data_IF_587074062947
#
_entry.id   IF_587074062947
#
_cell.length_a   1.000
_cell.length_b   1.000
_cell.length_c   1.000
_cell.angle_alpha   90.00
_cell.angle_beta   90.00
_cell.angle_gamma   90.00
#
_symmetry.space_group_name_H-M   'P 1'
#
loop_
_entity.id
_entity.type
_entity.pdbx_description
1 polymer ?
#
# COMPACT_ATOMS: atom_id res chain seq x y z
N UNK A 1 10.47 -1.43 26.12
CA UNK A 1 11.81 -0.35 26.59
C UNK A 1 12.71 -1.09 27.92
N UNK A 2 13.78 -0.98 27.18
CA UNK A 2 14.82 -1.45 27.65
C UNK A 2 14.95 -0.57 28.76
N UNK A 3 14.46 -0.57 30.10
CA UNK A 3 14.70 0.57 31.16
C UNK A 3 16.51 0.75 31.71
N UNK A 4 16.91 2.21 31.54
CA UNK A 4 18.34 2.00 31.80
C UNK A 4 18.19 1.48 33.29
N UNK A 5 19.20 -0.09 33.76
CA UNK A 5 19.68 -0.57 34.95
C UNK A 5 18.34 -1.40 35.57
N UNK A 6 18.89 -2.77 35.20
CA UNK A 6 18.31 -3.86 35.88
C UNK A 6 18.07 -3.62 37.25
N UNK A 7 17.26 -3.83 37.86
CA UNK A 7 16.82 -3.59 39.28
C UNK A 7 18.23 -4.27 40.28
N UNK A 8 18.57 -5.55 39.41
CA UNK A 8 19.22 -6.62 39.83
C UNK A 8 20.93 -5.92 40.42
N UNK A 9 21.33 -4.75 39.50
CA UNK A 9 22.48 -4.30 39.70
C UNK A 9 22.85 -2.89 41.09
N UNK A 10 21.93 -2.72 41.91
CA UNK A 10 22.57 -2.16 43.23
C UNK A 10 23.36 -2.56 44.40
N UNK A 11 24.47 -2.30 44.51
CA UNK A 11 25.04 -2.55 45.63
C UNK A 11 24.64 -1.67 46.90
N UNK A 12 23.91 -2.68 47.70
CA UNK A 12 23.12 -2.03 49.10
C UNK A 12 24.14 -2.55 50.30
N UNK A 13 25.60 -2.23 50.49
CA UNK A 13 26.10 -2.28 51.86
C UNK A 13 26.07 -1.24 53.35
N UNK A 14 25.43 -0.41 52.85
CA UNK A 14 26.18 1.06 53.86
C UNK A 14 24.50 1.83 53.78
N UNK A 15 23.06 1.15 53.64
CA UNK A 15 22.08 2.30 53.54
C UNK A 15 20.97 1.64 55.28
N UNK A 16 20.65 3.12 55.54
CA UNK A 16 20.04 2.91 56.53
C UNK A 16 18.41 2.37 56.54
N UNK A 17 18.44 1.56 57.85
CA UNK A 17 16.91 0.48 57.79
C UNK A 17 15.66 1.14 56.73
N UNK A 18 15.44 2.40 57.31
CA UNK A 18 13.95 2.94 56.42
C UNK A 18 14.01 3.03 54.93
N UNK A 19 15.41 3.50 54.83
CA UNK A 19 15.50 3.83 53.16
C UNK A 19 15.32 2.13 52.77
N UNK A 20 16.31 1.46 53.11
CA UNK A 20 15.89 0.08 52.60
C UNK A 20 14.54 -0.59 52.43
N UNK A 21 13.55 -0.34 53.22
CA UNK A 21 12.37 -0.74 53.15
C UNK A 21 11.63 0.00 52.02
N UNK A 22 11.86 1.41 52.27
CA UNK A 22 11.39 2.31 51.10
C UNK A 22 11.82 1.70 49.57
N UNK A 23 12.86 1.29 49.53
CA UNK A 23 13.54 0.42 48.21
C UNK A 23 12.87 -0.64 47.73
N UNK A 24 12.68 -1.35 48.55
CA UNK A 24 11.89 -2.57 48.62
C UNK A 24 10.70 -2.38 48.00
N UNK A 25 9.85 -1.49 48.75
CA UNK A 25 8.68 -1.34 47.96
C UNK A 25 8.33 -0.62 47.07
N UNK A 26 9.33 0.72 46.32
CA UNK A 26 9.65 0.63 44.99
C UNK A 26 10.41 -0.33 44.33
N UNK A 27 11.41 -0.90 44.75
CA UNK A 27 11.41 -2.39 43.61
C UNK A 27 10.54 -3.45 43.32
N UNK A 28 9.59 -3.96 44.43
CA UNK A 28 8.27 -4.16 44.58
C UNK A 28 7.21 -3.89 43.34
N UNK A 29 6.83 -2.44 43.58
CA UNK A 29 5.97 -1.88 42.38
C UNK A 29 6.91 -1.88 41.17
N UNK A 30 7.68 -1.37 41.19
CA UNK A 30 8.34 -1.38 39.67
C UNK A 30 8.13 -2.80 38.84
N UNK A 31 8.61 -3.62 39.87
CA UNK A 31 8.39 -5.69 39.14
C UNK A 31 7.18 -5.65 38.34
N UNK A 32 6.14 -5.47 39.86
CA UNK A 32 4.65 -5.17 39.14
C UNK A 32 4.36 -4.35 37.80
N UNK A 33 4.78 -3.64 37.46
CA UNK A 33 4.46 -2.66 36.65
C UNK A 33 5.23 -2.98 35.42
N UNK A 34 6.56 -3.64 35.58
CA UNK A 34 7.06 -4.55 34.49
C UNK A 34 6.42 -5.87 33.99
N UNK A 35 6.20 -6.52 34.68
CA UNK A 35 5.26 -7.59 34.59
C UNK A 35 3.52 -7.10 33.82
N UNK A 36 3.10 -6.43 34.30
CA UNK A 36 1.69 -5.80 33.76
C UNK A 36 2.07 -5.36 32.01
N UNK A 37 3.32 -4.33 32.13
CA UNK A 37 3.39 -3.80 30.72
C UNK A 37 3.77 -5.22 29.54
N UNK A 38 4.67 -5.91 30.30
CA UNK A 38 4.95 -7.14 29.30
C UNK A 38 3.41 -7.85 28.93
N UNK A 39 2.94 -8.06 30.15
CA UNK A 39 1.42 -8.75 29.62
C UNK A 39 0.82 -8.36 28.55
N UNK A 40 0.49 -6.55 28.68
CA UNK A 40 -0.37 -5.56 28.30
C UNK A 40 0.54 -5.70 26.58
N UNK A 41 1.60 -5.64 26.52
CA UNK A 41 2.26 -5.92 25.08
C UNK A 41 2.00 -7.23 24.29
N UNK A 42 2.53 -8.07 25.18
CA UNK A 42 1.86 -9.64 24.50
C UNK A 42 0.43 -9.84 24.79
N UNK A 43 -0.49 -9.32 25.23
CA UNK A 43 -2.10 -9.33 24.18
C UNK A 43 -2.41 -8.69 23.38
N UNK A 44 -1.58 -6.82 23.49
CA UNK A 44 -1.65 -6.16 22.34
C UNK A 44 -1.57 -7.09 21.28
N UNK A 45 -0.18 -7.54 20.80
CA UNK A 45 0.38 -8.60 20.16
C UNK A 45 -0.23 -9.73 19.73
N UNK A 46 -0.75 -10.34 20.56
CA UNK A 46 -1.72 -11.38 19.84
C UNK A 46 -3.03 -11.02 19.20
N UNK A 47 -3.95 -9.55 20.00
CA UNK A 47 -4.97 -9.44 19.44
C UNK A 47 -5.02 -8.66 18.02
N UNK A 48 -3.86 -8.16 18.26
CA UNK A 48 -3.64 -7.60 16.39
C UNK A 48 -3.02 -8.75 15.10
N UNK A 49 -2.59 -9.97 15.84
CA UNK A 49 -2.29 -10.90 14.89
C UNK A 49 -3.76 -11.23 14.43
N UNK A 50 -4.14 -11.49 15.48
CA UNK A 50 -5.79 -12.12 15.61
C UNK A 50 -6.32 -11.40 14.50
N UNK A 51 -6.34 -10.20 14.30
CA UNK A 51 -7.39 -9.21 13.30
C UNK A 51 -6.36 -8.96 12.25
N UNK A 52 -5.19 -9.49 12.09
CA UNK A 52 -4.16 -9.37 10.60
C UNK A 52 -4.79 -11.01 10.13
N UNK A 53 -4.55 -11.82 10.93
CA UNK A 53 -5.00 -13.15 10.33
C UNK A 53 -5.95 -13.53 10.09
N UNK A 54 -7.47 -13.17 10.45
CA UNK A 54 -8.73 -13.12 10.53
C UNK A 54 -8.55 -13.03 8.55
N UNK A 55 -8.05 -11.83 7.81
CA UNK A 55 -7.76 -12.05 6.25
C UNK A 55 -6.73 -12.73 5.36
N UNK A 56 -5.40 -12.79 6.39
CA UNK A 56 -4.66 -13.49 6.06
C UNK A 56 -5.03 -14.34 5.28
N UNK A 57 -4.53 -15.20 3.92
CA UNK A 57 -4.51 -16.09 3.02
C UNK A 57 -3.26 -17.05 3.25
N UNK A 58 -3.38 -18.24 3.67
CA UNK A 58 -2.40 -19.23 3.31
C UNK A 58 -1.95 -19.10 1.91
N UNK A 59 -0.83 -18.93 1.93
CA UNK A 59 -0.05 -18.29 0.27
C UNK A 59 0.40 -19.20 -0.24
N UNK A 60 0.08 -19.14 -1.49
CA UNK A 60 -0.19 -20.92 -2.36
C UNK A 60 1.19 -20.79 -3.51
N UNK A 61 2.48 -20.80 -3.01
CA UNK A 61 3.47 -20.78 -3.72
C UNK A 61 4.22 -22.32 -3.71
N UNK A 62 5.01 -22.18 -4.61
CA UNK A 62 5.14 -23.87 -4.67
C UNK A 62 6.82 -23.36 -4.15
N UNK A 63 8.06 -24.49 -3.79
CA UNK A 63 9.22 -24.56 -3.33
C UNK A 63 9.69 -24.08 -4.91
N UNK A 64 10.62 -23.06 -4.58
CA UNK A 64 11.15 -22.74 -5.92
C UNK A 64 10.75 -22.08 -6.94
N UNK A 65 9.08 -21.15 -6.24
CA UNK A 65 8.94 -20.20 -7.26
C UNK A 65 9.69 -19.13 -6.97
N UNK A 66 9.93 -18.12 -8.22
CA UNK A 66 10.80 -17.11 -8.06
C UNK A 66 9.35 -15.69 -7.86
N UNK A 67 10.19 -14.83 -6.28
CA UNK A 67 9.49 -14.12 -6.22
C UNK A 67 10.47 -12.81 -6.23
N UNK A 68 9.66 -11.63 -6.95
CA UNK A 68 10.57 -10.34 -6.84
C UNK A 68 10.77 -9.93 -5.77
N UNK A 69 11.85 -9.56 -5.06
CA UNK A 69 12.19 -9.07 -3.89
C UNK A 69 12.40 -7.71 -3.95
N UNK A 70 11.47 -6.67 -3.67
CA UNK A 70 11.82 -5.24 -3.74
C UNK A 70 13.38 -4.87 -2.76
N UNK A 71 14.29 -4.65 -3.20
CA UNK A 71 15.01 -4.37 -2.34
C UNK A 71 15.29 -2.55 -2.12
N UNK A 72 15.03 -2.56 -1.04
CA UNK A 72 14.91 -0.87 -0.41
C UNK A 72 16.33 -0.52 0.18
N UNK A 73 16.92 -0.52 -0.80
CA UNK A 73 18.85 0.29 -1.14
C UNK A 73 18.51 1.63 -0.60
N UNK A 74 18.52 2.19 0.68
CA UNK A 74 18.42 3.57 0.77
C UNK A 74 20.11 4.04 0.17
N UNK A 75 20.02 5.18 -0.35
CA UNK A 75 21.29 5.75 -1.25
C UNK A 75 21.97 6.32 0.43
N UNK A 76 23.30 6.14 0.09
CA UNK A 76 23.80 6.77 1.22
C UNK A 76 23.32 8.31 1.41
N UNK A 77 23.39 8.85 2.60
CA UNK A 77 22.98 10.25 3.05
C UNK A 77 21.72 10.41 2.94
N UNK A 78 20.48 9.50 2.37
CA UNK A 78 19.51 9.89 2.74
C UNK A 78 18.84 8.84 3.81
N UNK A 79 17.70 9.87 4.46
CA UNK A 79 17.17 8.80 5.14
C UNK A 79 16.09 7.44 4.69
N UNK A 80 15.79 6.32 5.48
CA UNK A 80 14.84 5.49 5.01
C UNK A 80 13.28 6.04 4.90
N UNK A 81 12.86 6.96 5.78
CA UNK A 81 11.81 7.67 5.57
C UNK A 81 11.33 8.64 4.41
N UNK A 82 12.64 9.00 3.66
CA UNK A 82 12.38 9.89 2.96
C UNK A 82 12.55 9.37 1.70
N UNK A 83 12.74 8.46 1.53
CA UNK A 83 13.36 7.78 -0.11
C UNK A 83 11.98 7.30 -0.65
N UNK A 84 11.48 6.50 0.26
CA UNK A 84 9.88 5.79 -0.37
C UNK A 84 8.62 7.22 -0.83
N UNK A 85 8.73 7.87 -0.27
CA UNK A 85 7.71 8.83 -0.48
C UNK A 85 7.66 9.62 -2.02
N UNK A 86 8.67 9.91 -2.86
CA UNK A 86 8.66 10.46 -4.02
C UNK A 86 9.36 9.84 -5.21
N UNK A 87 9.93 8.61 -4.84
CA UNK A 87 10.34 7.70 -6.01
C UNK A 87 9.34 7.29 -6.73
N UNK A 88 8.36 7.53 -7.28
CA UNK A 88 7.46 7.30 -8.39
C UNK A 88 7.27 8.29 -9.81
N UNK A 89 7.85 9.23 -9.59
CA UNK A 89 8.09 10.14 -10.80
C UNK A 89 9.82 10.06 -10.70
N UNK A 90 10.23 8.76 -12.12
CA UNK A 90 11.50 9.11 -12.97
C UNK A 90 10.20 9.61 -14.51
N UNK A 91 10.02 10.78 -14.57
CA UNK A 91 9.73 11.24 -15.83
C UNK A 91 11.26 11.68 -16.74
N UNK A 92 11.01 10.43 -17.35
CA UNK A 92 12.65 10.83 -18.54
C UNK A 92 11.98 11.46 -19.87
N UNK A 93 11.71 13.19 -19.55
CA UNK A 93 11.29 13.58 -20.91
C UNK A 93 12.72 14.76 -20.33
N UNK A 94 13.75 14.57 -21.91
CA UNK A 94 14.63 15.25 -21.91
C UNK A 94 16.21 14.87 -23.29
N UNK A 95 15.80 14.33 -24.28
CA UNK A 95 16.66 15.13 -24.81
C UNK A 95 16.31 15.97 -25.69
N UNK A 96 16.65 16.80 -25.83
CA UNK A 96 16.91 18.14 -26.63
C UNK A 96 18.06 18.33 -27.25
N UNK A 97 18.39 17.81 -28.57
CA UNK A 97 18.65 18.74 -29.66
C UNK A 97 18.78 18.34 -31.06
N UNK A 98 18.48 18.46 -31.62
CA UNK A 98 18.58 19.02 -33.70
C UNK A 98 17.34 19.52 -33.94
N UNK A 99 18.06 21.40 -33.97
CA UNK A 99 17.76 22.31 -35.21
C UNK A 99 17.12 21.44 -36.48
N UNK A 100 15.97 22.15 -37.00
CA UNK A 100 15.49 22.41 -38.40
C UNK A 100 13.88 22.94 -38.40
N UNK A 101 13.76 24.40 -38.84
CA UNK A 101 12.50 24.34 -38.94
C UNK A 101 11.97 23.92 -39.89
N UNK A 102 10.15 23.57 -39.36
CA UNK A 102 9.08 23.50 -40.29
C UNK A 102 7.93 23.23 -39.56
N UNK A 103 6.75 24.15 -39.24
CA UNK A 103 5.41 23.84 -38.55
C UNK A 103 4.80 23.48 -39.82
N UNK A 104 4.63 21.77 -39.09
CA UNK A 104 3.20 21.88 -39.90
C UNK A 104 1.73 22.15 -38.77
N UNK A 105 1.07 23.14 -39.21
CA UNK A 105 -0.25 23.23 -39.19
C UNK A 105 -1.12 21.87 -38.37
N UNK A 106 -0.79 21.63 -37.13
CA UNK A 106 -1.73 20.68 -36.11
C UNK A 106 -3.37 20.86 -35.95
N UNK A 107 -3.86 20.66 -37.45
CA UNK A 107 -5.38 20.87 -37.59
C UNK A 107 -6.24 19.68 -35.93
N UNK A 108 -6.06 20.19 -35.36
CA UNK A 108 -6.48 19.50 -33.77
C UNK A 108 -8.22 19.12 -35.00
N UNK A 109 -8.10 17.63 -35.44
CA UNK A 109 -9.83 17.39 -35.80
C UNK A 109 -10.16 16.84 -35.07
N UNK A 110 -10.87 17.69 -34.27
CA UNK A 110 -11.89 17.41 -33.25
C UNK A 110 -13.13 16.69 -33.57
N UNK A 111 -12.69 15.62 -34.80
CA UNK A 111 -14.15 14.88 -34.83
C UNK A 111 -14.36 13.89 -33.50
N UNK A 112 -15.64 14.12 -33.35
CA UNK A 112 -16.19 13.03 -32.36
C UNK A 112 -16.28 11.66 -32.81
N UNK A 113 -15.32 11.07 -32.60
CA UNK A 113 -15.87 9.30 -33.15
C UNK A 113 -17.01 8.73 -31.73
N UNK A 114 -18.07 7.91 -32.12
CA UNK A 114 -18.86 7.45 -31.17
C UNK A 114 -18.46 6.38 -30.65
N UNK A 115 -18.41 6.04 -29.43
CA UNK A 115 -18.26 5.22 -28.44
C UNK A 115 -19.21 4.19 -28.59
N UNK A 116 -19.18 2.67 -28.44
CA UNK A 116 -19.68 1.41 -28.03
C UNK A 116 -19.67 0.91 -27.09
N UNK A 117 -18.29 1.18 -25.92
CA UNK A 117 -18.35 0.52 -25.00
C UNK A 117 -16.78 0.83 -24.45
N UNK A 118 -16.52 0.88 -23.58
CA UNK A 118 -15.29 0.57 -22.57
C UNK A 118 -15.55 -0.55 -21.83
N UNK A 119 -14.31 -1.38 -22.78
CA UNK A 119 -13.39 -2.66 -22.15
C UNK A 119 -12.79 -2.92 -21.17
N UNK A 120 -12.08 -2.20 -20.85
CA UNK A 120 -10.55 -2.41 -19.81
C UNK A 120 -10.55 -1.26 -19.80
N UNK A 121 -9.50 -0.59 -18.48
CA UNK A 121 -9.09 0.40 -17.69
C UNK A 121 -7.79 -0.04 -17.14
N UNK A 122 -6.61 0.65 -16.99
CA UNK A 122 -5.60 0.68 -17.45
C UNK A 122 -4.97 2.55 -16.28
N UNK A 123 -4.24 1.98 -15.50
CA UNK A 123 -3.36 3.76 -15.28
C UNK A 123 -1.71 3.57 -15.54
N UNK A 124 -1.43 4.66 -16.14
CA UNK A 124 -0.08 4.72 -16.39
C UNK A 124 0.29 6.12 -16.77
N UNK A 125 1.52 6.41 -15.80
CA UNK A 125 2.17 7.79 -15.41
C UNK A 125 0.89 8.14 -14.53
N UNK A 126 0.57 8.10 -13.58
CA UNK A 126 -0.96 8.82 -12.95
C UNK A 126 -1.78 9.48 -13.64
N UNK A 127 -1.97 9.06 -14.94
CA UNK A 127 -3.09 9.10 -16.25
C UNK A 127 -3.96 7.84 -16.21
N UNK A 128 -4.99 7.84 -15.73
CA UNK A 128 -5.81 7.03 -16.13
C UNK A 128 -6.73 6.66 -17.80
N UNK A 129 -6.69 5.17 -18.22
CA UNK A 129 -6.50 5.19 -19.31
C UNK A 129 -7.75 3.91 -19.55
N UNK A 130 -8.43 4.26 -20.46
CA UNK A 130 -9.48 3.73 -20.76
C UNK A 130 -9.52 2.38 -22.82
N UNK A 131 -9.50 1.36 -22.30
CA UNK A 131 -9.76 0.90 -24.01
C UNK A 131 -11.08 0.83 -23.91
N UNK A 132 -11.60 1.75 -25.32
CA UNK A 132 -12.13 2.02 -25.86
C UNK A 132 -12.39 1.04 -27.17
N UNK A 133 -14.08 0.64 -27.34
CA UNK A 133 -14.44 -0.31 -28.23
C UNK A 133 -15.20 0.94 -29.29
N UNK A 134 -14.59 0.73 -30.64
CA UNK A 134 -15.77 2.02 -31.51
C UNK A 134 -16.79 1.31 -32.05
N UNK A 135 -17.80 2.14 -32.29
CA UNK A 135 -19.06 1.91 -32.96
C UNK A 135 -18.76 1.39 -34.36
N UNK A 136 -17.88 2.15 -35.27
CA UNK A 136 -17.21 1.90 -36.63
C UNK A 136 -16.46 0.70 -36.91
N UNK A 137 -16.24 -0.43 -35.91
CA UNK A 137 -15.68 -1.36 -36.09
C UNK A 137 -13.65 -1.47 -35.79
N UNK A 138 -13.59 -0.12 -36.00
CA UNK A 138 -12.02 0.12 -35.81
C UNK A 138 -11.78 -0.57 -34.49
N UNK A 139 -10.36 -0.80 -34.65
CA UNK A 139 -9.69 -1.35 -33.57
C UNK A 139 -9.48 -1.13 -32.37
N UNK A 140 -9.86 -1.33 -31.03
CA UNK A 140 -9.90 -0.80 -29.95
C UNK A 140 -8.19 -0.41 -29.43
N UNK A 141 -8.57 1.30 -29.17
CA UNK A 141 -7.57 1.76 -28.70
C UNK A 141 -7.32 2.79 -27.02
N UNK A 142 -6.70 2.77 -26.94
CA UNK A 142 -6.37 3.63 -25.37
C UNK A 142 -6.51 4.81 -24.84
N UNK A 143 -7.30 5.20 -24.71
CA UNK A 143 -7.65 6.61 -25.00
C UNK A 143 -7.91 7.21 -23.25
N UNK A 144 -7.21 8.19 -22.38
CA UNK A 144 -7.23 8.66 -21.41
C UNK A 144 -8.71 8.82 -20.88
N UNK A 145 -8.80 9.16 -19.89
CA UNK A 145 -9.98 9.31 -19.18
C UNK A 145 -10.70 10.84 -19.07
N UNK A 146 -9.54 11.57 -19.88
CA UNK A 146 -10.12 13.08 -20.34
C UNK A 146 -11.01 12.71 -21.63
N UNK A 147 -10.53 12.11 -22.53
CA UNK A 147 -11.39 12.31 -23.76
C UNK A 147 -12.52 11.46 -23.90
N UNK A 148 -13.45 10.82 -22.61
CA UNK A 148 -14.17 9.93 -22.30
C UNK A 148 -15.51 10.43 -21.25
N UNK A 149 -16.48 10.58 -21.74
CA UNK A 149 -17.48 11.49 -21.20
C UNK A 149 -17.80 10.61 -19.87
N UNK A 150 -17.69 11.05 -19.17
CA UNK A 150 -18.55 10.68 -17.56
C UNK A 150 -19.15 9.38 -17.24
N UNK A 151 -20.39 9.74 -18.00
CA UNK A 151 -21.45 8.76 -18.43
C UNK A 151 -21.05 7.00 -18.94
N UNK A 152 -20.05 6.98 -19.89
CA UNK A 152 -19.96 5.70 -19.97
C UNK A 152 -18.67 5.29 -18.86
N UNK A 153 -17.93 5.96 -18.50
CA UNK A 153 -17.10 5.83 -16.79
C UNK A 153 -17.81 5.27 -15.84
N UNK A 154 -18.98 5.74 -15.74
CA UNK A 154 -20.00 5.27 -14.39
C UNK A 154 -20.78 4.23 -14.78
N UNK A 155 -20.72 3.77 -15.97
CA UNK A 155 -21.64 2.77 -16.46
C UNK A 155 -20.49 1.45 -16.81
N UNK A 156 -19.11 1.86 -17.03
CA UNK A 156 -18.28 0.88 -16.61
C UNK A 156 -17.87 0.59 -15.47
N UNK A 157 -18.14 1.36 -14.44
CA UNK A 157 -17.18 1.17 -12.91
C UNK A 157 -18.39 0.32 -12.09
N UNK A 158 -20.40 0.95 -12.66
CA UNK A 158 -21.13 0.18 -12.04
C UNK A 158 -20.97 -1.58 -12.70
N UNK A 159 -21.03 -1.19 -14.04
CA UNK A 159 -21.37 -2.90 -14.31
C UNK A 159 -20.08 -3.93 -13.71
N UNK A 160 -18.57 -3.50 -13.11
CA UNK A 160 -17.83 -4.01 -12.93
C UNK A 160 -17.75 -4.35 -11.44
N UNK A 161 -18.09 -3.47 -10.75
CA UNK A 161 -18.99 -3.68 -9.44
C UNK A 161 -20.22 -4.41 -8.82
N UNK A 162 -20.85 -4.74 -9.78
CA UNK A 162 -22.62 -5.52 -10.08
C UNK A 162 -22.15 -6.55 -10.42
N UNK A 163 -21.14 -6.78 -11.18
CA UNK A 163 -20.36 -8.61 -11.74
C UNK A 163 -19.77 -9.00 -10.27
N UNK A 164 -19.29 -8.10 -9.89
CA UNK A 164 -18.18 -8.14 -8.79
C UNK A 164 -19.67 -9.42 -7.71
N UNK A 165 -20.48 -7.94 -7.35
CA UNK A 165 -21.07 -9.05 -6.04
C UNK A 165 -21.85 -9.93 -6.18
N UNK A 166 -22.69 -10.05 -7.40
CA UNK A 166 -23.34 -11.36 -8.12
C UNK A 166 -22.33 -13.13 -8.34
N UNK A 167 -20.35 -12.48 -8.67
CA UNK A 167 -19.95 -13.31 -8.00
C UNK A 167 -19.77 -13.77 -6.89
N UNK A 168 -19.59 -12.71 -5.77
CA UNK A 168 -19.62 -13.61 -4.68
C UNK A 168 -21.36 -14.01 -4.07
N UNK A 169 -22.24 -13.32 -4.42
CA UNK A 169 -23.47 -13.91 -4.26
C UNK A 169 -23.68 -15.12 -4.95
N UNK A 170 -23.38 -15.45 -5.57
CA UNK A 170 -22.79 -16.85 -6.26
C UNK A 170 -22.33 -18.17 -5.91
N UNK A 171 -21.05 -17.33 -5.07
CA UNK A 171 -20.06 -18.23 -4.58
C UNK A 171 -20.69 -18.38 -3.00
N UNK A 172 -22.21 -18.31 -2.71
CA UNK A 172 -21.99 -18.54 -1.12
C UNK A 172 -23.38 -19.43 -0.89
N UNK A 173 -23.68 -19.00 -2.25
CA UNK A 173 -25.39 -19.38 -2.89
C UNK A 173 -24.77 -21.35 -3.09
N UNK A 174 -23.94 -21.83 -3.93
CA UNK A 174 -23.64 -23.05 -3.62
C UNK A 174 -22.81 -24.10 -3.59
N UNK A 175 -23.49 -24.65 -2.15
CA UNK A 175 -23.33 -25.71 -1.46
C UNK A 175 -24.51 -26.19 -1.12
N UNK A 176 -24.76 -27.23 -1.47
CA UNK A 176 -25.90 -28.13 -0.84
C UNK A 176 -25.75 -28.16 0.51
#
# INVERSE_FOLDING_TARGET
>A
MNLPFDASVLPKDNLSEDAKHHLEEIISNLKITQDLAAQNIKLKQAKMKERYDINSKIPEFRLRDKVLLKEHVVPVGRSPKLVDKYNDYESTDSETDSDNGDEPNNVIDNTFHEVEKLLNNRNARGIQYFLVKWKDGSKPTWEPKQNIGEGLIQEYLTRKTKKGRRRKQRKYFKRP
#
